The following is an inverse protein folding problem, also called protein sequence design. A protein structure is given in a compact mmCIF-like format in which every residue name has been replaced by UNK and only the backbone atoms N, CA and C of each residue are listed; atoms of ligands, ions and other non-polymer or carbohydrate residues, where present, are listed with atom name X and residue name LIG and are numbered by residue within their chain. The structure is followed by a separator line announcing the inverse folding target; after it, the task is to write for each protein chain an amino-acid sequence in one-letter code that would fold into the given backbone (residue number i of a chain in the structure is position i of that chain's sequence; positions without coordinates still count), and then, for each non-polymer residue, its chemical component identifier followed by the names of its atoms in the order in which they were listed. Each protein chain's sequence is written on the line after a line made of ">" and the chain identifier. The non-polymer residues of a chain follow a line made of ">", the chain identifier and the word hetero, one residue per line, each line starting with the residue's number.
data_IF_291506526195
#
_entry.id   IF_291506526195
#
_cell.length_a   1.000
_cell.length_b   1.000
_cell.length_c   1.000
_cell.angle_alpha   90.00
_cell.angle_beta   90.00
_cell.angle_gamma   90.00
#
_symmetry.space_group_name_H-M   'P 1'
#
loop_
_entity.id
_entity.type
_entity.pdbx_description
1 polymer ?
#
# COMPACT_ATOMS: atom_id res chain seq x y z
N UNK A 1 16.66 -5.59 -27.23
CA UNK A 1 15.88 -6.55 -26.57
C UNK A 1 14.31 -5.80 -26.66
N UNK A 2 12.67 -6.24 -27.27
CA UNK A 2 12.11 -5.65 -27.15
C UNK A 2 12.07 -5.24 -25.68
N UNK A 3 11.31 -4.25 -25.61
CA UNK A 3 10.63 -3.79 -24.33
C UNK A 3 9.35 -4.51 -23.63
N UNK A 4 9.49 -5.51 -22.42
CA UNK A 4 8.65 -6.63 -21.84
C UNK A 4 7.40 -5.50 -22.20
N UNK A 5 6.03 -5.51 -22.23
CA UNK A 5 5.27 -4.65 -21.85
C UNK A 5 4.85 -5.05 -20.48
N UNK A 6 4.74 -3.52 -19.58
CA UNK A 6 4.08 -3.24 -18.42
C UNK A 6 3.08 -4.38 -18.29
N UNK A 7 3.11 -4.84 -17.21
CA UNK A 7 1.99 -5.95 -17.04
C UNK A 7 0.89 -4.73 -16.10
N UNK A 8 -0.67 -4.94 -16.72
CA UNK A 8 -1.55 -4.10 -16.41
C UNK A 8 -2.88 -5.08 -15.58
N UNK A 9 -3.14 -5.31 -13.90
CA UNK A 9 -3.66 -6.06 -13.65
C UNK A 9 -4.73 -5.73 -12.81
N UNK A 10 -5.72 -5.85 -13.55
CA UNK A 10 -7.15 -5.94 -12.86
C UNK A 10 -7.51 -6.33 -11.24
N UNK A 11 -8.51 -6.38 -10.70
CA UNK A 11 -8.85 -6.18 -9.35
C UNK A 11 -8.62 -8.06 -8.79
N UNK A 12 -8.86 -9.01 -10.11
CA UNK A 12 -8.71 -10.44 -9.40
C UNK A 12 -7.26 -10.56 -9.47
N UNK A 13 -6.47 -9.74 -10.56
CA UNK A 13 -4.98 -10.17 -10.72
C UNK A 13 -4.32 -9.62 -9.38
N UNK A 14 -4.51 -8.39 -9.10
CA UNK A 14 -3.81 -7.56 -8.32
C UNK A 14 -4.19 -8.25 -6.99
N UNK A 15 -5.19 -9.01 -6.43
CA UNK A 15 -5.89 -9.53 -5.48
C UNK A 15 -4.57 -11.13 -5.25
N UNK A 16 -4.50 -11.69 -6.64
CA UNK A 16 -4.13 -12.77 -6.44
C UNK A 16 -2.46 -12.45 -6.30
N UNK A 17 -2.07 -11.97 -7.04
CA UNK A 17 -0.80 -10.95 -6.52
C UNK A 17 -0.08 -10.58 -5.33
N UNK A 18 -1.31 -10.65 -4.33
CA UNK A 18 -0.98 -9.67 -3.11
C UNK A 18 -1.86 -10.96 -1.61
N UNK A 19 -1.04 -11.59 -1.34
CA UNK A 19 -1.42 -12.72 -0.91
C UNK A 19 -1.16 -11.98 0.82
N UNK A 20 -2.40 -12.01 1.80
CA UNK A 20 -2.40 -11.53 3.19
C UNK A 20 -1.20 -11.61 3.71
N UNK A 21 -0.60 -12.85 3.99
CA UNK A 21 0.77 -13.05 4.95
C UNK A 21 2.04 -12.72 4.28
N UNK A 22 1.96 -12.61 2.96
CA UNK A 22 3.40 -11.95 2.43
C UNK A 22 3.67 -10.55 2.56
N UNK A 23 1.98 -10.37 1.89
CA UNK A 23 1.83 -8.64 2.07
C UNK A 23 2.20 -8.17 3.53
N UNK A 24 1.60 -9.20 5.03
CA UNK A 24 2.04 -8.66 6.01
C UNK A 24 3.65 -8.70 6.65
N UNK A 25 4.19 -9.32 6.10
CA UNK A 25 5.76 -9.71 6.21
C UNK A 25 6.30 -8.42 5.30
N UNK A 26 6.06 -7.93 4.46
CA UNK A 26 6.67 -6.91 3.62
C UNK A 26 6.66 -5.99 4.39
N UNK A 27 5.28 -5.58 4.94
CA UNK A 27 5.02 -4.17 5.62
C UNK A 27 5.96 -4.65 6.58
N UNK A 28 6.22 -5.52 7.43
CA UNK A 28 6.70 -5.88 8.64
C UNK A 28 8.26 -5.10 8.10
N UNK A 29 8.88 -5.59 6.92
CA UNK A 29 10.28 -5.73 6.62
C UNK A 29 9.95 -4.05 6.42
N UNK A 30 9.51 -3.14 5.66
CA UNK A 30 9.56 -1.86 4.97
C UNK A 30 9.25 -1.02 6.15
N UNK A 31 8.94 -1.44 7.39
CA UNK A 31 8.77 -0.57 8.70
C UNK A 31 9.89 -0.34 9.45
N UNK A 32 10.83 -1.30 9.01
CA UNK A 32 12.02 -1.52 9.80
C UNK A 32 13.00 -0.93 8.91
N UNK A 33 12.63 -0.47 7.47
CA UNK A 33 13.86 -0.14 6.33
C UNK A 33 13.89 1.09 6.46
N UNK A 34 15.55 1.63 6.79
CA UNK A 34 15.23 3.26 6.64
C UNK A 34 15.56 4.09 5.17
N UNK A 35 15.79 2.84 4.29
CA UNK A 35 15.93 3.59 3.18
C UNK A 35 14.54 4.12 2.50
N UNK A 36 13.63 3.47 2.87
CA UNK A 36 12.12 4.15 2.35
C UNK A 36 12.10 5.36 2.57
N UNK A 37 11.28 5.94 1.67
CA UNK A 37 11.07 7.31 1.69
C UNK A 37 9.99 7.74 1.01
N UNK A 38 8.70 7.99 2.09
CA UNK A 38 7.31 8.14 2.12
C UNK A 38 6.86 9.62 2.14
N UNK A 39 7.14 10.42 1.08
CA UNK A 39 6.83 11.79 1.21
C UNK A 39 5.10 11.63 1.55
N UNK A 40 4.86 13.13 2.35
CA UNK A 40 3.20 13.63 2.73
C UNK A 40 2.60 13.54 1.37
N UNK A 41 1.50 12.71 1.19
CA UNK A 41 0.46 12.70 0.25
C UNK A 41 0.17 14.10 0.03
N UNK A 42 -0.51 14.13 -1.14
CA UNK A 42 -0.96 15.47 -2.48
C UNK A 42 -2.65 15.20 -2.09
N UNK A 43 -3.46 16.09 -1.74
CA UNK A 43 -5.10 15.89 -1.38
C UNK A 43 -5.34 17.61 -2.59
N UNK A 44 -5.45 17.04 -3.48
CA UNK A 44 -6.66 17.63 -4.52
C UNK A 44 -8.08 17.53 -4.27
N UNK A 45 -8.62 18.62 -4.12
CA UNK A 45 -10.31 18.69 -4.21
C UNK A 45 -10.84 18.85 -5.52
N UNK A 46 -11.82 17.76 -5.82
CA UNK A 46 -12.38 17.79 -7.29
C UNK A 46 -13.75 18.86 -7.15
N UNK A 47 -13.96 19.28 -8.12
CA UNK A 47 -15.03 20.16 -8.46
C UNK A 47 -16.54 20.37 -8.43
N UNK A 48 -16.74 18.57 -8.51
CA UNK A 48 -17.92 17.65 -8.31
C UNK A 48 -17.98 17.29 -6.89
N UNK A 49 -17.12 17.37 -6.15
CA UNK A 49 -17.03 16.59 -4.65
C UNK A 49 -16.38 15.75 -4.41
N UNK A 50 -15.59 15.52 -3.42
CA UNK A 50 -14.30 14.52 -3.45
C UNK A 50 -13.05 14.96 -3.63
N UNK A 51 -11.49 13.97 -3.71
CA UNK A 51 -10.42 14.43 -3.88
C UNK A 51 -9.76 13.15 -4.55
N UNK A 52 -8.78 14.20 -4.98
CA UNK A 52 -7.66 13.20 -5.75
C UNK A 52 -6.28 13.23 -4.82
N UNK A 53 -5.86 11.90 -4.72
CA UNK A 53 -5.28 11.43 -3.70
C UNK A 53 -4.03 10.96 -4.56
N UNK A 54 -2.30 11.86 -4.52
CA UNK A 54 -1.74 11.16 -4.73
C UNK A 54 -0.36 10.96 -3.79
N UNK A 55 0.01 9.81 -3.46
CA UNK A 55 0.68 9.22 -2.60
C UNK A 55 1.99 8.64 -3.12
N UNK A 56 3.66 9.10 -3.51
CA UNK A 56 4.40 8.73 -3.84
C UNK A 56 5.18 7.39 -2.77
N UNK A 57 5.76 6.84 -3.05
CA UNK A 57 7.05 6.14 -2.48
C UNK A 57 7.94 5.62 -3.05
N UNK A 58 9.20 5.53 -2.78
CA UNK A 58 10.36 4.60 -3.15
C UNK A 58 11.19 4.70 -1.93
N UNK A 59 12.01 3.23 -2.81
CA UNK A 59 12.90 2.77 -2.10
C UNK A 59 14.51 2.80 -2.87
N UNK A 60 15.54 2.04 -2.82
CA UNK A 60 16.61 2.07 -3.72
C UNK A 60 16.03 1.30 -5.07
N UNK A 61 15.15 0.44 -4.67
CA UNK A 61 14.42 -1.42 -5.83
C UNK A 61 12.96 -0.60 -6.15
N UNK A 62 12.62 0.70 -5.70
CA UNK A 62 10.98 0.53 -6.46
C UNK A 62 10.70 2.25 -6.32
N UNK A 63 10.12 2.55 -6.64
CA UNK A 63 9.15 4.22 -6.98
C UNK A 63 8.32 3.46 -7.63
N UNK A 64 7.09 4.38 -6.60
CA UNK A 64 5.70 4.03 -7.21
C UNK A 64 5.10 5.08 -6.79
N UNK A 65 3.97 5.45 -7.37
CA UNK A 65 2.37 6.27 -6.63
C UNK A 65 1.26 5.56 -7.26
N UNK A 66 0.29 5.62 -5.89
CA UNK A 66 -0.88 5.22 -5.90
C UNK A 66 -1.64 6.87 -6.01
N UNK A 67 -2.34 7.04 -7.19
CA UNK A 67 -2.94 7.67 -7.29
C UNK A 67 -4.93 7.25 -7.66
N UNK A 68 -5.38 7.95 -6.75
CA UNK A 68 -6.97 7.18 -6.30
C UNK A 68 -7.73 8.38 -6.18
N UNK A 69 -8.86 8.39 -6.56
CA UNK A 69 -9.72 9.74 -6.49
C UNK A 69 -10.71 8.95 -5.51
N UNK A 70 -11.51 9.90 -4.69
CA UNK A 70 -12.45 9.33 -3.28
C UNK A 70 -13.69 10.37 -3.58
N UNK A 71 -14.75 9.72 -4.03
CA UNK A 71 -16.05 10.45 -4.30
C UNK A 71 -17.18 9.92 -3.56
N UNK A 72 -17.50 10.34 -2.36
CA UNK A 72 -18.67 9.45 -1.69
C UNK A 72 -19.86 9.49 -2.27
N UNK A 73 -20.42 10.01 -3.02
CA UNK A 73 -21.79 10.40 -3.58
C UNK A 73 -21.59 9.20 -4.67
N UNK A 74 -20.90 8.58 -5.09
CA UNK A 74 -20.65 7.26 -6.17
C UNK A 74 -21.51 6.33 -5.84
N UNK A 75 -21.51 6.08 -4.63
CA UNK A 75 -22.45 4.38 -4.21
C UNK A 75 -23.72 4.71 -4.56
N UNK A 76 -24.10 5.83 -4.52
CA UNK A 76 -25.69 6.57 -4.88
C UNK A 76 -26.38 6.19 -6.01
N UNK A 77 -24.88 6.58 -7.33
CA UNK A 77 -25.05 6.51 -8.80
C UNK A 77 -24.64 4.50 -9.39
N UNK A 78 -24.35 3.65 -8.29
CA UNK A 78 -23.92 2.47 -8.77
C UNK A 78 -22.45 2.54 -8.89
N UNK A 79 -21.58 3.70 -8.45
CA UNK A 79 -20.58 3.69 -9.22
C UNK A 79 -19.58 3.53 -7.52
N UNK A 80 -17.98 3.11 -8.13
CA UNK A 80 -17.24 2.57 -6.37
C UNK A 80 -17.18 4.07 -6.02
N UNK A 81 -16.95 3.97 -4.82
CA UNK A 81 -16.38 5.44 -4.13
C UNK A 81 -15.12 5.81 -4.26
N UNK A 82 -14.31 4.93 -4.27
CA UNK A 82 -12.57 4.69 -4.57
C UNK A 82 -12.33 4.13 -5.94
N UNK A 83 -11.63 5.30 -6.66
CA UNK A 83 -11.34 4.61 -7.83
C UNK A 83 -10.07 4.93 -8.10
N UNK A 84 -9.27 4.31 -9.24
CA UNK A 84 -7.55 4.42 -9.52
C UNK A 84 -6.73 3.24 -9.21
N UNK A 85 -5.15 3.79 -9.32
CA UNK A 85 -4.15 2.97 -9.95
C UNK A 85 -3.18 3.07 -9.09
N UNK A 86 -2.27 2.21 -8.48
CA UNK A 86 -1.46 1.76 -8.54
C UNK A 86 -0.12 1.66 -9.38
N UNK A 87 1.06 2.65 -9.53
CA UNK A 87 1.93 2.83 -10.85
C UNK A 87 3.40 2.17 -10.01
N UNK A 88 3.88 1.18 -10.85
CA UNK A 88 5.16 1.09 -10.01
C UNK A 88 6.06 1.14 -11.44
N UNK A 89 7.39 1.68 -10.88
CA UNK A 89 8.53 1.85 -11.76
C UNK A 89 9.46 1.32 -11.14
N UNK A 90 10.89 0.89 -12.12
CA UNK A 90 12.26 0.98 -11.50
C UNK A 90 13.23 1.70 -11.08
N UNK A 91 13.65 2.22 -10.24
CA UNK A 91 14.05 3.09 -9.82
C UNK A 91 15.64 3.48 -10.91
N UNK A 92 16.22 2.46 -11.47
CA UNK A 92 17.10 2.23 -12.17
C UNK A 92 17.26 3.24 -13.70
N UNK A 93 15.97 2.46 -14.24
CA UNK A 93 16.04 2.96 -15.86
C UNK A 93 14.69 3.70 -16.06
N UNK A 94 13.65 3.97 -14.73
CA UNK A 94 12.37 4.83 -14.87
C UNK A 94 11.47 3.66 -15.88
N UNK A 95 12.21 2.89 -16.09
CA UNK A 95 10.46 1.60 -16.82
C UNK A 95 9.59 1.18 -15.81
N UNK A 96 8.03 1.46 -16.24
CA UNK A 96 6.96 1.48 -15.56
C UNK A 96 7.01 0.12 -15.42
N UNK A 97 7.06 -0.84 -14.16
CA UNK A 97 7.09 -2.24 -14.60
C UNK A 97 5.82 -2.76 -14.17
N UNK A 98 4.60 -2.17 -13.26
CA UNK A 98 3.20 -2.87 -13.62
C UNK A 98 2.29 -1.84 -12.99
N UNK A 99 1.05 -1.81 -13.64
CA UNK A 99 -0.11 -1.07 -12.33
C UNK A 99 -0.57 -2.14 -12.29
N UNK A 100 -1.28 -1.64 -10.70
CA UNK A 100 -1.93 -2.52 -9.75
C UNK A 100 -3.50 -1.78 -9.77
N UNK A 101 -4.55 -2.85 -9.53
CA UNK A 101 -5.50 -2.19 -9.34
C UNK A 101 -6.35 -1.51 -7.78
N UNK A 102 -5.96 -0.21 -7.88
CA UNK A 102 -5.98 0.78 -6.83
C UNK A 102 -6.56 0.30 -5.53
N UNK A 103 -8.14 0.02 -5.50
CA UNK A 103 -8.76 -0.25 -4.41
C UNK A 103 -8.54 -1.56 -3.91
N UNK A 104 -8.02 -2.34 -4.78
CA UNK A 104 -7.47 -3.96 -3.68
C UNK A 104 -6.43 -3.61 -3.44
N UNK A 105 -5.56 -3.52 -3.72
CA UNK A 105 -4.54 -2.69 -2.84
C UNK A 105 -4.76 -2.28 -1.98
N UNK A 106 -5.91 -1.30 -1.51
CA UNK A 106 -5.70 -0.55 -0.01
C UNK A 106 -6.39 -1.53 0.53
N UNK A 107 -7.56 -2.24 0.15
CA UNK A 107 -8.15 -3.15 0.84
C UNK A 107 -7.09 -4.37 1.12
N UNK A 108 -6.39 -5.36 0.75
CA UNK A 108 -5.79 -5.57 0.98
C UNK A 108 -4.51 -5.41 1.71
N UNK A 109 -3.70 -4.15 1.55
CA UNK A 109 -2.86 -3.50 2.61
C UNK A 109 -3.19 -3.52 3.90
N UNK A 110 -4.89 -2.76 4.16
CA UNK A 110 -5.57 -2.81 5.54
C UNK A 110 -5.41 -3.70 6.00
N UNK A 111 -5.95 -5.06 5.59
CA UNK A 111 -6.01 -6.15 5.93
C UNK A 111 -4.94 -6.70 6.66
N UNK A 112 -3.76 -6.88 5.80
CA UNK A 112 -2.27 -7.13 6.25
C UNK A 112 -1.66 -6.44 7.50
N UNK A 113 -2.00 -5.37 7.27
CA UNK A 113 -1.49 -4.54 8.54
C UNK A 113 -2.36 -4.96 9.86
N UNK A 114 -3.32 -5.23 9.57
CA UNK A 114 -4.53 -5.93 10.60
C UNK A 114 -3.91 -7.26 11.33
N UNK A 115 -3.33 -7.51 9.99
CA UNK A 115 -3.16 -9.38 10.51
C UNK A 115 -1.63 -8.93 11.22
N UNK A 116 -0.90 -8.14 10.74
CA UNK A 116 0.56 -7.79 11.46
C UNK A 116 0.23 -7.03 12.58
N UNK A 117 -0.83 -6.28 13.00
CA UNK A 117 -0.68 -5.89 14.66
C UNK A 117 -1.35 -7.38 15.38
N UNK A 118 -2.59 -7.91 14.90
CA UNK A 118 -2.57 -9.31 15.52
C UNK A 118 -1.53 -9.74 15.54
N UNK A 119 -0.87 -10.44 14.79
CA UNK A 119 0.59 -11.22 15.01
C UNK A 119 1.65 -10.67 16.17
N UNK A 120 1.34 -8.95 16.49
CA UNK A 120 2.62 -8.84 17.24
C UNK A 120 1.64 -8.39 18.73
N UNK A 121 0.47 -7.71 18.60
CA UNK A 121 0.10 -7.69 20.17
C UNK A 121 -1.06 -8.29 20.64
N UNK A 122 -1.13 -9.63 20.27
CA UNK A 122 -1.41 -10.66 20.93
C UNK A 122 -1.16 -11.58 21.50
N UNK A 123 -1.69 -11.89 23.25
CA UNK A 123 -0.72 -12.69 24.26
C UNK A 123 -0.22 -13.87 23.58
N UNK A 124 -1.06 -14.69 22.75
CA UNK A 124 -0.59 -15.93 22.28
C UNK A 124 -0.66 -15.96 20.78
N UNK A 125 0.09 -15.01 19.82
CA UNK A 125 -0.13 -15.15 18.45
C UNK A 125 -0.59 -16.51 18.14
N UNK A 126 0.31 -17.77 18.35
CA UNK A 126 0.10 -19.04 17.90
C UNK A 126 -1.26 -19.63 18.51
N UNK A 127 -2.16 -19.20 19.57
CA UNK A 127 -3.48 -19.28 19.85
C UNK A 127 -4.47 -19.55 18.96
N UNK A 128 -4.95 -20.95 18.72
CA UNK A 128 -5.85 -21.26 18.09
C UNK A 128 -7.08 -20.59 18.59
N UNK A 129 -7.51 -19.31 17.98
CA UNK A 129 -8.89 -18.92 17.92
C UNK A 129 -10.02 -19.86 17.44
N UNK A 130 -11.44 -21.12 18.38
CA UNK A 130 -12.08 -21.75 17.82
C UNK A 130 -12.29 -20.88 16.40
N UNK A 131 -12.80 -21.52 14.85
CA UNK A 131 -12.97 -21.33 13.96
C UNK A 131 -11.64 -20.15 13.01
N UNK A 132 -10.56 -19.86 12.92
CA UNK A 132 -9.00 -19.52 12.21
C UNK A 132 -9.04 -20.77 11.14
N UNK A 133 -9.22 -20.35 10.29
CA UNK A 133 -9.25 -21.20 8.92
C UNK A 133 -7.27 -21.11 9.11
N UNK A 134 -6.45 -22.29 8.95
CA UNK A 134 -5.26 -22.78 9.11
C UNK A 134 -4.87 -21.83 7.75
N UNK A 135 -3.95 -21.07 7.72
CA UNK A 135 -2.96 -20.31 6.36
C UNK A 135 -1.89 -21.06 6.56
N UNK A 136 -1.87 -21.81 5.46
CA UNK A 136 -0.40 -22.34 5.47
C UNK A 136 -0.08 -22.08 3.81
N UNK A 137 0.84 -21.08 3.98
CA UNK A 137 1.29 -20.29 2.84
C UNK A 137 2.84 -20.59 2.63
N UNK A 138 3.53 -21.56 2.30
CA UNK A 138 4.54 -21.61 2.04
C UNK A 138 4.94 -20.71 0.76
N UNK A 139 4.28 -19.14 0.78
CA UNK A 139 4.98 -18.15 -0.75
C UNK A 139 6.83 -18.16 -0.44
N UNK A 140 7.51 -18.09 -1.34
CA UNK A 140 8.38 -17.17 -1.08
C UNK A 140 8.13 -15.68 -2.02
N UNK A 141 7.99 -14.94 -1.36
CA UNK A 141 7.83 -13.31 -1.38
C UNK A 141 8.29 -12.88 -2.94
N UNK A 142 7.61 -13.04 -3.60
CA UNK A 142 8.10 -12.68 -4.98
C UNK A 142 8.53 -10.91 -5.03
N UNK A 143 9.55 -10.63 -6.00
CA UNK A 143 10.39 -9.11 -5.35
C UNK A 143 8.83 -7.96 -5.26
N UNK A 144 8.12 -8.07 -6.25
CA UNK A 144 6.57 -7.54 -6.14
C UNK A 144 5.95 -6.80 -4.99
N UNK A 145 5.88 -8.16 -4.15
CA UNK A 145 5.20 -7.98 -2.49
C UNK A 145 5.57 -7.06 -2.01
N UNK A 146 7.59 -6.35 -2.07
CA UNK A 146 7.61 -5.54 -1.95
C UNK A 146 7.02 -4.21 -2.10
N UNK A 147 6.81 -4.16 -3.62
CA UNK A 147 6.42 -3.13 -4.40
C UNK A 147 5.12 -2.73 -3.74
N UNK A 148 4.03 -3.77 -3.76
CA UNK A 148 2.79 -3.55 -3.71
C UNK A 148 2.21 -2.66 -2.13
N UNK A 149 3.47 -3.41 -1.00
CA UNK A 149 3.81 -2.93 0.60
C UNK A 149 4.19 -1.63 0.40
N UNK A 150 4.80 -1.00 -0.58
CA UNK A 150 4.80 0.31 -0.46
C UNK A 150 4.08 1.39 -1.11
N UNK A 151 3.76 0.57 -2.21
CA UNK A 151 2.15 1.24 -2.77
C UNK A 151 1.04 1.32 -1.70
N UNK A 152 1.18 0.98 -0.40
CA UNK A 152 0.67 1.27 0.52
C UNK A 152 0.13 2.23 1.25
N UNK A 153 1.58 2.92 1.26
CA UNK A 153 1.82 4.35 1.87
C UNK A 153 1.73 3.71 3.53
N UNK A 154 2.51 2.74 3.99
CA UNK A 154 2.46 2.30 5.16
C UNK A 154 3.17 3.17 6.29
N UNK A 155 3.86 4.32 5.82
CA UNK A 155 5.08 4.83 6.32
C UNK A 155 4.32 6.41 6.92
N UNK A 156 2.93 6.52 6.94
CA UNK A 156 2.38 8.39 7.48
C UNK A 156 1.59 7.88 9.07
N UNK A 157 2.51 7.25 9.86
CA UNK A 157 2.13 8.02 11.33
C UNK A 157 2.31 9.41 11.40
N UNK A 158 2.07 10.39 11.99
CA UNK A 158 2.86 11.22 11.88
C UNK A 158 3.30 11.50 13.07
N UNK A 159 4.73 11.64 13.33
CA UNK A 159 5.58 11.36 14.37
C UNK A 159 5.38 12.69 15.74
N UNK A 160 5.39 12.39 16.84
CA UNK A 160 4.89 13.44 17.55
C UNK A 160 5.40 14.92 16.99
N UNK A 161 4.86 15.67 16.79
CA UNK A 161 5.00 17.11 16.48
C UNK A 161 6.27 17.94 17.68
N UNK A 162 7.22 18.40 16.80
CA UNK A 162 8.31 18.72 17.54
C UNK A 162 7.75 19.81 18.13
N UNK A 163 7.98 20.35 19.52
CA UNK A 163 7.95 21.49 20.23
C UNK A 163 8.56 22.28 19.98
N UNK A 164 8.36 22.78 19.14
CA UNK A 164 8.84 24.64 19.28
C UNK A 164 9.48 25.07 20.49
N UNK A 165 10.81 24.88 21.15
CA UNK A 165 11.21 25.61 21.87
C UNK A 165 10.96 27.01 21.55
N UNK A 166 10.20 27.80 22.50
CA UNK A 166 10.22 29.41 22.75
C UNK A 166 11.56 29.53 23.30
N UNK A 167 11.83 30.24 22.80
CA UNK A 167 13.32 30.67 23.05
C UNK A 167 12.49 32.23 23.91
N UNK A 168 12.89 32.66 24.86
CA UNK A 168 12.68 34.11 25.55
C UNK A 168 14.13 34.98 25.36
N UNK A 169 13.16 36.26 24.17
CA UNK A 169 13.61 37.47 24.33
C UNK A 169 12.67 38.24 23.85
#
# INVERSE_FOLDING_TARGET
>A
MPLEKPLDLNASETALALPYQALAECVRALLQDDSVRVPARIVQPLQGGGSLFVMPACDAQVAMTKLITFVAGNPAQGLPAIQGDVVVFDPADGQRQVILHGPTVTARRTAAVSLLAAQTLAPNPQGRAPGTARWSATAEAAPWHRRAALASGAGCLPGPAASAARSPH
#
